data_IF_191564044671
#
_entry.id   IF_191564044671
#
_cell.length_a   1.000
_cell.length_b   1.000
_cell.length_c   1.000
_cell.angle_alpha   90.00
_cell.angle_beta   90.00
_cell.angle_gamma   90.00
#
_symmetry.space_group_name_H-M   'P 1'
#
loop_
_entity.id
_entity.type
_entity.pdbx_description
1 polymer ?
#
# COMPACT_ATOMS: atom_id res chain seq x y z
N UNK A 1 -2.09 5.80 12.49
CA UNK A 1 -2.85 6.94 13.86
C UNK A 1 -2.60 8.33 13.41
N UNK A 2 -1.15 8.72 12.00
CA UNK A 2 -1.44 10.26 11.90
C UNK A 2 -2.42 9.88 10.51
N UNK A 3 -2.92 9.12 9.82
CA UNK A 3 -4.18 9.83 8.87
C UNK A 3 -5.28 9.71 9.65
N UNK A 4 -5.39 9.28 11.19
CA UNK A 4 -6.42 9.37 11.70
C UNK A 4 -6.50 10.89 12.13
N UNK A 5 -5.60 11.42 13.02
CA UNK A 5 -5.57 12.56 13.57
C UNK A 5 -5.25 13.99 12.35
N UNK A 6 -4.64 13.50 11.22
CA UNK A 6 -4.98 14.46 10.18
C UNK A 6 -6.57 15.16 9.53
N UNK A 7 -7.21 13.48 9.59
CA UNK A 7 -8.96 13.44 8.97
C UNK A 7 -9.21 13.99 10.06
N UNK A 8 -9.13 13.96 11.59
CA UNK A 8 -10.07 14.50 12.46
C UNK A 8 -9.67 16.01 12.50
N UNK A 9 -8.60 16.88 12.36
CA UNK A 9 -8.27 18.24 12.68
C UNK A 9 -9.07 18.67 10.96
N UNK A 10 -9.08 18.39 9.86
CA UNK A 10 -9.61 18.67 8.84
C UNK A 10 -11.39 18.83 9.06
N UNK A 11 -11.96 17.81 9.53
CA UNK A 11 -13.16 17.46 9.95
C UNK A 11 -13.44 18.65 10.40
N UNK A 12 -13.03 18.77 12.08
CA UNK A 12 -12.72 19.75 12.88
C UNK A 12 -13.05 20.88 12.26
N UNK A 13 -11.91 21.20 11.94
CA UNK A 13 -11.90 22.41 10.64
C UNK A 13 -13.31 23.08 9.93
N UNK A 14 -13.17 22.33 9.40
CA UNK A 14 -14.54 21.98 8.08
C UNK A 14 -15.45 22.13 8.52
N UNK A 15 -16.10 22.13 9.77
CA UNK A 15 -17.60 21.56 10.66
C UNK A 15 -17.58 22.76 11.60
N UNK A 16 -16.25 23.75 12.63
CA UNK A 16 -16.83 24.28 13.23
C UNK A 16 -16.65 23.51 14.17
N UNK A 17 -16.19 22.21 14.36
CA UNK A 17 -16.01 21.64 15.51
C UNK A 17 -15.13 21.99 17.06
N UNK A 18 -15.74 21.42 18.02
CA UNK A 18 -14.69 22.06 18.84
C UNK A 18 -13.96 21.04 19.14
N UNK A 19 -12.53 21.39 19.26
CA UNK A 19 -10.86 20.41 19.17
C UNK A 19 -10.02 21.44 20.22
N UNK A 20 -9.52 20.35 20.66
CA UNK A 20 -8.13 20.82 20.90
C UNK A 20 -7.04 20.60 19.75
N UNK A 21 -6.87 21.54 18.81
CA UNK A 21 -6.66 21.61 17.45
C UNK A 21 -4.76 21.55 17.65
N UNK A 22 -4.51 22.40 19.00
CA UNK A 22 -2.99 22.60 19.15
C UNK A 22 -2.31 21.23 19.68
N UNK A 23 -3.02 20.41 20.47
CA UNK A 23 -2.90 19.03 20.84
C UNK A 23 -2.86 17.98 19.69
N UNK A 24 -3.88 18.11 18.99
CA UNK A 24 -3.77 17.14 17.91
C UNK A 24 -2.68 17.30 17.38
N UNK A 25 -2.36 18.98 16.08
CA UNK A 25 -1.31 19.23 15.35
C UNK A 25 -0.04 18.46 16.39
N UNK A 26 0.63 19.08 17.19
CA UNK A 26 1.63 18.42 18.04
C UNK A 26 1.62 16.80 17.63
N UNK A 27 0.71 15.69 17.89
CA UNK A 27 -0.14 14.44 18.43
C UNK A 27 0.86 14.14 16.52
N UNK A 28 -0.09 14.73 15.87
CA UNK A 28 -0.01 14.65 14.89
C UNK A 28 1.68 14.56 13.60
N UNK A 29 2.08 15.74 14.52
CA UNK A 29 3.39 16.16 14.03
C UNK A 29 4.36 15.51 14.13
N UNK A 30 4.45 15.01 15.58
CA UNK A 30 5.45 13.97 15.94
C UNK A 30 5.38 12.69 15.50
N UNK A 31 4.32 11.85 14.91
CA UNK A 31 4.12 10.85 14.23
C UNK A 31 4.46 10.92 12.93
N UNK A 32 4.42 11.94 12.17
CA UNK A 32 5.05 12.26 11.12
C UNK A 32 6.68 12.40 10.82
N UNK A 33 7.15 12.48 11.84
CA UNK A 33 8.73 12.86 12.06
C UNK A 33 9.28 11.58 12.37
N UNK A 34 8.40 10.52 13.16
CA UNK A 34 8.72 9.36 13.88
C UNK A 34 9.18 8.26 12.62
N UNK A 35 7.81 8.60 12.01
CA UNK A 35 7.71 7.71 11.09
C UNK A 35 9.03 8.08 9.43
N UNK A 36 8.92 9.52 9.17
CA UNK A 36 10.27 9.78 8.57
C UNK A 36 11.58 9.61 8.98
N UNK A 37 11.68 9.50 9.82
CA UNK A 37 12.86 9.31 10.53
C UNK A 37 13.62 8.15 10.92
N UNK A 38 12.49 7.30 11.63
CA UNK A 38 12.70 5.76 12.27
C UNK A 38 12.07 4.91 11.85
N UNK A 39 11.45 4.78 10.32
CA UNK A 39 10.83 4.03 9.71
C UNK A 39 11.54 4.43 7.92
N UNK A 40 12.57 4.90 7.56
CA UNK A 40 13.30 5.28 6.76
C UNK A 40 14.89 4.25 7.07
N UNK A 41 15.29 3.38 6.43
CA UNK A 41 16.45 2.72 6.50
C UNK A 41 17.56 3.38 5.01
N UNK A 42 18.24 4.27 5.94
CA UNK A 42 19.53 4.50 4.82
C UNK A 42 20.14 3.53 4.06
N UNK A 43 20.56 2.19 4.69
CA UNK A 43 21.34 1.39 4.35
C UNK A 43 20.15 0.63 2.68
N UNK A 44 19.02 0.10 2.81
CA UNK A 44 18.03 -0.45 2.03
C UNK A 44 17.31 0.65 0.94
N UNK A 45 17.78 2.21 1.45
CA UNK A 45 17.17 3.31 0.82
C UNK A 45 15.01 3.38 0.78
N UNK A 46 14.52 2.89 1.66
CA UNK A 46 13.32 2.15 1.69
C UNK A 46 13.05 2.82 3.24
N UNK A 47 10.99 2.76 2.76
CA UNK A 47 10.38 3.01 4.10
C UNK A 47 10.52 1.43 4.32
N UNK A 48 9.81 0.95 5.86
CA UNK A 48 10.48 -0.26 6.31
C UNK A 48 8.89 -0.80 7.19
N UNK A 49 8.65 -1.79 7.46
CA UNK A 49 7.75 -2.72 7.97
C UNK A 49 7.69 -2.05 10.02
N UNK A 50 8.17 -1.48 10.63
CA UNK A 50 8.75 -1.20 11.56
C UNK A 50 9.58 0.06 12.58
N UNK A 51 9.47 0.57 13.00
CA UNK A 51 10.71 1.51 13.73
C UNK A 51 11.83 0.44 13.92
N UNK A 52 12.82 1.31 13.42
CA UNK A 52 14.68 0.60 13.55
C UNK A 52 14.10 -0.60 12.77
N UNK A 53 13.39 -1.06 11.60
CA UNK A 53 13.54 -2.24 11.33
C UNK A 53 14.13 -2.27 9.91
N UNK A 54 14.38 -3.40 8.92
CA UNK A 54 15.01 -3.38 8.20
C UNK A 54 14.36 -4.55 7.26
N UNK A 55 13.06 -4.49 6.98
CA UNK A 55 12.37 -5.14 6.79
C UNK A 55 11.10 -4.39 5.76
N UNK A 56 10.96 -4.93 4.39
CA UNK A 56 9.78 -4.33 3.76
C UNK A 56 8.40 -4.89 4.18
N UNK A 57 7.55 -4.42 3.97
CA UNK A 57 6.18 -4.79 3.72
C UNK A 57 5.32 -3.87 3.21
N UNK A 58 4.40 -4.67 2.11
CA UNK A 58 3.54 -3.90 1.27
C UNK A 58 2.50 -2.69 1.75
N UNK A 59 2.11 -3.01 3.18
CA UNK A 59 1.45 -1.68 3.72
C UNK A 59 2.33 -0.55 3.85
N UNK A 60 3.38 -0.18 3.23
CA UNK A 60 4.05 1.04 2.78
C UNK A 60 3.63 1.83 1.59
N UNK A 61 3.03 0.57 1.31
CA UNK A 61 2.32 1.47 -0.49
C UNK A 61 1.25 2.44 -0.41
N UNK A 62 0.59 1.98 1.41
CA UNK A 62 -0.46 3.31 1.54
C UNK A 62 -0.40 4.50 2.08
N UNK A 63 1.04 4.77 1.72
CA UNK A 63 1.70 6.39 2.72
C UNK A 63 1.03 7.43 1.60
N UNK A 64 1.92 7.04 0.01
CA UNK A 64 0.96 8.41 -0.91
C UNK A 64 -0.56 7.84 -1.12
N UNK A 65 -1.47 6.59 -1.11
CA UNK A 65 -2.75 6.75 -0.96
C UNK A 65 -3.16 7.24 0.24
N UNK A 66 -2.72 6.88 1.40
CA UNK A 66 -3.43 8.09 2.35
C UNK A 66 -2.76 9.75 2.88
N UNK A 67 -1.98 9.74 1.80
CA UNK A 67 -1.58 11.79 1.59
C UNK A 67 -0.62 11.49 2.88
N UNK A 68 0.18 10.98 2.78
CA UNK A 68 1.24 10.94 3.96
C UNK A 68 2.71 11.11 3.32
N UNK A 69 2.64 10.63 2.33
CA UNK A 69 3.85 11.74 1.39
C UNK A 69 3.05 11.53 -0.12
N UNK A 70 4.06 13.04 -0.70
CA UNK A 70 3.69 12.98 -1.83
C UNK A 70 4.25 11.50 -2.57
N UNK A 71 3.50 11.65 -4.01
CA UNK A 71 3.66 10.48 -4.70
C UNK A 71 5.22 10.30 -5.37
N UNK A 72 5.39 11.81 -5.41
CA UNK A 72 7.09 12.35 -5.98
C UNK A 72 8.10 11.89 -5.47
N UNK A 73 8.15 12.21 -4.05
CA UNK A 73 9.09 12.31 -3.13
C UNK A 73 10.30 11.15 -3.37
N UNK A 74 11.27 11.50 -3.05
CA UNK A 74 12.11 10.94 -3.77
C UNK A 74 12.64 9.42 -2.63
N UNK A 75 12.23 9.57 -1.48
CA UNK A 75 12.45 8.42 -0.05
C UNK A 75 10.94 7.12 -1.10
N UNK A 76 10.26 7.97 -1.34
CA UNK A 76 9.08 7.39 -1.59
C UNK A 76 9.17 6.41 -3.25
N UNK A 77 9.92 7.14 -3.90
CA UNK A 77 10.04 6.52 -4.70
C UNK A 77 11.05 5.50 -5.16
N UNK A 78 12.54 5.27 -4.35
CA UNK A 78 13.08 4.35 -4.20
C UNK A 78 12.43 3.30 -3.16
N UNK A 79 11.46 3.96 -2.70
CA UNK A 79 10.92 2.42 -1.51
C UNK A 79 9.93 1.80 -2.36
N UNK A 80 9.38 2.66 -3.52
CA UNK A 80 8.48 1.79 -4.38
C UNK A 80 9.38 1.00 -5.70
N UNK A 81 10.59 1.37 -6.02
CA UNK A 81 11.62 0.56 -7.21
C UNK A 81 11.98 -0.72 -5.85
N UNK A 82 12.18 -0.75 -4.75
CA UNK A 82 12.50 -1.79 -3.71
C UNK A 82 11.92 -2.90 -3.53
N UNK A 83 10.67 -2.29 -3.41
CA UNK A 83 9.35 -2.93 -3.30
C UNK A 83 9.33 -4.10 -4.53
N UNK A 84 9.21 -3.25 -5.60
CA UNK A 84 9.10 -3.82 -7.00
C UNK A 84 9.65 -5.01 -6.94
N UNK A 85 11.20 -4.84 -6.42
CA UNK A 85 12.32 -6.22 -7.15
C UNK A 85 12.09 -6.82 -5.85
N UNK A 86 11.74 -6.88 -4.52
CA UNK A 86 11.45 -7.62 -3.50
C UNK A 86 10.60 -8.54 -3.63
N UNK A 87 9.15 -7.80 -3.26
CA UNK A 87 8.05 -8.38 -3.41
C UNK A 87 7.04 -8.64 -4.22
N UNK A 88 7.15 -7.87 -5.45
CA UNK A 88 7.00 -8.29 -6.57
C UNK A 88 7.13 -9.44 -7.83
N UNK A 89 6.33 -10.47 -7.92
CA UNK A 89 6.65 -11.76 -8.90
C UNK A 89 5.67 -11.70 -10.00
N UNK A 90 6.00 -11.76 -11.15
CA UNK A 90 4.91 -11.56 -12.03
C UNK A 90 4.23 -10.67 -12.03
N UNK A 91 4.29 -9.74 -11.98
CA UNK A 91 3.16 -8.28 -10.98
C UNK A 91 2.42 -8.25 -10.14
N UNK A 92 2.59 -9.56 -9.36
CA UNK A 92 1.38 -10.29 -8.04
C UNK A 92 2.21 -9.41 -7.23
N UNK A 93 1.81 -8.66 -5.91
CA UNK A 93 2.87 -9.01 -4.61
C UNK A 93 2.17 -9.38 -3.99
N UNK A 94 3.31 -9.67 -2.86
CA UNK A 94 3.41 -10.51 -1.98
C UNK A 94 3.12 -9.18 -0.39
N UNK A 95 3.10 -9.82 0.97
CA UNK A 95 2.57 -8.73 1.54
C UNK A 95 4.06 -8.55 2.34
N UNK A 96 4.57 -9.57 2.63
CA UNK A 96 5.93 -9.39 3.36
C UNK A 96 7.36 -10.93 3.18
N UNK A 97 8.13 -10.63 2.74
CA UNK A 97 9.25 -12.14 3.52
C UNK A 97 8.92 -13.03 4.19
N UNK A 98 8.16 -14.21 4.65
CA UNK A 98 7.65 -14.57 6.12
C UNK A 98 9.71 -14.84 6.61
N UNK A 99 10.10 -15.10 5.85
CA UNK A 99 11.65 -15.71 6.25
C UNK A 99 12.24 -14.31 6.79
N UNK A 100 12.10 -13.40 6.63
CA UNK A 100 12.54 -12.08 7.25
C UNK A 100 11.62 -11.65 8.55
N UNK A 101 10.04 -11.95 7.74
CA UNK A 101 9.27 -10.69 9.07
C UNK A 101 8.49 -12.41 9.21
N UNK A 102 8.98 -13.04 10.17
CA UNK A 102 8.13 -14.22 10.91
C UNK A 102 7.34 -13.65 11.38
N UNK A 103 5.66 -13.85 10.94
CA UNK A 103 4.19 -14.18 11.49
C UNK A 103 4.10 -15.36 12.77
N UNK A 104 4.42 -16.26 12.69
CA UNK A 104 4.22 -17.12 13.98
C UNK A 104 3.15 -18.29 12.97
N UNK A 105 3.11 -18.39 11.78
CA UNK A 105 2.18 -19.19 10.79
C UNK A 105 3.11 -19.87 10.33
N UNK A 106 1.77 -21.45 10.02
CA UNK A 106 2.98 -22.09 9.03
C UNK A 106 2.43 -22.58 7.95
N UNK A 107 3.41 -22.32 7.22
CA UNK A 107 2.90 -22.46 5.64
C UNK A 107 4.00 -21.22 4.57
N UNK A 108 3.76 -21.25 3.13
CA UNK A 108 3.85 -19.93 2.76
C UNK A 108 2.60 -19.24 2.61
N UNK A 109 2.80 -17.76 2.36
CA UNK A 109 1.65 -17.25 1.79
C UNK A 109 1.31 -16.88 0.60
N UNK A 110 0.63 -17.42 -0.62
CA UNK A 110 0.43 -16.49 -1.48
C UNK A 110 0.77 -14.94 -1.83
N UNK A 111 0.60 -14.13 -3.12
CA UNK A 111 0.15 -13.04 -3.32
C UNK A 111 -0.85 -12.17 -2.84
N UNK A 112 -0.89 -11.17 -2.07
CA UNK A 112 -2.36 -10.67 -1.47
C UNK A 112 -2.66 -9.59 -2.24
N UNK A 113 -3.77 -10.23 -2.96
CA UNK A 113 -4.51 -9.41 -4.18
C UNK A 113 -4.44 -7.80 -3.48
N UNK A 114 -4.96 -7.73 -2.60
CA UNK A 114 -5.08 -6.14 -1.88
C UNK A 114 -3.88 -5.40 -2.32
N UNK A 115 -2.59 -6.03 -1.72
CA UNK A 115 -1.58 -5.47 -2.13
C UNK A 115 -1.23 -5.01 -3.66
N UNK A 116 -1.37 -5.60 -4.31
CA UNK A 116 -1.35 -6.30 -5.85
C UNK A 116 -1.91 -4.73 -6.40
N UNK A 117 -3.32 -4.24 -5.99
CA UNK A 117 -3.72 -3.29 -6.71
C UNK A 117 -3.22 -1.97 -5.45
N UNK A 118 -2.94 -2.08 -4.28
CA UNK A 118 -2.63 -1.17 -3.81
C UNK A 118 -1.01 -0.94 -4.79
N UNK A 119 -0.39 -1.68 -4.99
CA UNK A 119 0.91 -1.60 -6.04
C UNK A 119 0.49 -0.48 -7.58
N UNK A 120 -0.41 -0.88 -7.80
CA UNK A 120 -1.06 -0.66 -9.51
C UNK A 120 -1.05 0.75 -9.04
N UNK A 121 -1.64 1.29 -7.70
CA UNK A 121 -2.68 2.74 -7.49
C UNK A 121 -1.33 3.23 -7.39
N UNK A 122 -0.33 2.77 -6.38
CA UNK A 122 0.84 3.95 -6.67
C UNK A 122 2.08 3.96 -7.22
N UNK A 123 2.19 3.08 -8.71
CA UNK A 123 2.58 2.81 -9.80
C UNK A 123 1.32 4.63 -10.29
N UNK A 124 0.69 4.30 -10.92
CA UNK A 124 -0.49 5.00 -11.46
C UNK A 124 0.21 6.53 -10.51
N UNK A 125 -0.11 6.74 -9.81
CA UNK A 125 0.49 7.98 -9.07
C UNK A 125 1.94 8.53 -8.69
N UNK A 126 2.68 7.69 -8.90
CA UNK A 126 3.71 7.94 -9.09
C UNK A 126 4.47 8.18 -11.05
N UNK A 127 3.38 7.95 -11.14
CA UNK A 127 3.26 8.71 -13.00
C UNK A 127 3.98 7.49 -13.61
N UNK A 128 3.35 6.30 -12.94
CA UNK A 128 4.44 4.92 -14.23
C UNK A 128 3.47 4.22 -14.50
N UNK A 129 2.65 5.16 -15.39
CA UNK A 129 1.26 4.73 -16.22
C UNK A 129 1.38 3.33 -16.80
N UNK A 130 2.65 3.39 -17.66
CA UNK A 130 2.39 1.79 -18.18
C UNK A 130 2.51 0.72 -17.36
N UNK A 131 3.49 0.59 -16.34
CA UNK A 131 3.69 -0.23 -15.34
C UNK A 131 2.54 -0.63 -14.91
N UNK A 132 1.76 0.40 -14.16
CA UNK A 132 0.65 0.16 -13.84
C UNK A 132 -0.67 -0.51 -13.99
N UNK A 133 -0.66 -0.27 -15.59
CA UNK A 133 -1.55 -0.73 -16.61
C UNK A 133 -1.56 -2.05 -16.56
N UNK A 134 -0.10 -2.25 -16.71
CA UNK A 134 0.45 -4.36 -17.08
C UNK A 134 -0.03 -5.07 -15.79
N UNK A 135 0.22 -4.53 -14.65
CA UNK A 135 -0.10 -4.91 -13.36
C UNK A 135 -1.49 -5.38 -12.95
N UNK A 136 -2.50 -3.72 -13.62
CA UNK A 136 -3.85 -3.86 -13.52
C UNK A 136 -4.12 -5.22 -14.63
N UNK A 137 -3.90 -5.15 -15.81
CA UNK A 137 -4.28 -6.16 -16.38
C UNK A 137 -3.81 -7.60 -16.29
N UNK A 138 -2.71 -7.61 -15.85
CA UNK A 138 -2.15 -8.88 -15.23
C UNK A 138 -3.21 -9.43 -14.04
N UNK A 139 -3.59 -8.43 -12.95
CA UNK A 139 -4.48 -8.89 -11.81
C UNK A 139 -5.73 -9.19 -12.36
N UNK A 140 -6.44 -8.74 -13.14
CA UNK A 140 -7.87 -8.66 -13.88
C UNK A 140 -7.96 -10.29 -14.53
N UNK A 141 -6.98 -10.45 -15.24
CA UNK A 141 -7.69 -11.99 -15.83
C UNK A 141 -7.44 -13.43 -14.25
N UNK A 142 -7.27 -12.87 -13.33
CA UNK A 142 -7.45 -13.70 -11.82
C UNK A 142 -8.99 -13.70 -11.81
N UNK A 143 -9.69 -12.93 -11.77
CA UNK A 143 -10.99 -12.84 -11.92
C UNK A 143 -11.88 -14.42 -11.91
N UNK A 144 -12.67 -14.86 -11.30
CA UNK A 144 -13.61 -16.30 -11.37
C UNK A 144 -14.31 -15.40 -12.63
N UNK A 145 -15.14 -16.26 -13.38
CA UNK A 145 -16.36 -16.14 -14.15
C UNK A 145 -17.41 -14.98 -13.76
N UNK A 146 -17.59 -14.55 -12.34
CA UNK A 146 -18.43 -13.60 -12.04
C UNK A 146 -17.32 -12.60 -11.63
N UNK A 147 -16.24 -12.57 -12.28
CA UNK A 147 -15.26 -10.73 -11.58
C UNK A 147 -15.18 -10.73 -10.67
N UNK A 148 -15.01 -11.92 -9.41
CA UNK A 148 -15.04 -11.98 -8.34
C UNK A 148 -13.44 -12.71 -7.80
N UNK A 149 -12.66 -11.55 -6.75
CA UNK A 149 -11.38 -11.63 -6.33
C UNK A 149 -11.15 -12.70 -5.31
N UNK A 150 -10.36 -13.56 -5.01
CA UNK A 150 -9.47 -14.09 -3.48
C UNK A 150 -9.28 -12.80 -2.88
N UNK A 151 -8.87 -13.44 -1.77
CA UNK A 151 -7.92 -12.54 -0.79
C UNK A 151 -6.14 -12.68 -1.10
N UNK A 152 -5.95 -13.85 -1.88
CA UNK A 152 -4.38 -14.46 -2.15
C UNK A 152 -4.64 -15.37 -3.35
N UNK A 153 -3.35 -15.42 -3.82
CA UNK A 153 -3.31 -16.20 -5.38
C UNK A 153 -2.28 -16.57 -5.31
N UNK A 154 -2.51 -18.04 -5.12
CA UNK A 154 -1.21 -19.35 -5.13
C UNK A 154 0.20 -19.32 -6.46
N UNK A 155 0.79 -20.09 -6.20
CA UNK A 155 1.95 -19.58 -6.82
C UNK A 155 1.21 -20.41 -8.41
N UNK A 156 0.01 -21.40 -8.43
CA UNK A 156 -0.18 -21.82 -9.76
C UNK A 156 -1.56 -20.63 -10.38
N UNK A 157 -2.16 -19.79 -9.61
CA UNK A 157 -3.30 -19.34 -9.81
C UNK A 157 -4.40 -19.40 -9.22
N UNK A 158 -4.32 -20.24 -8.23
CA UNK A 158 -5.24 -20.73 -7.22
C UNK A 158 -5.74 -19.95 -6.57
N UNK A 159 -6.96 -19.19 -6.52
CA UNK A 159 -8.04 -18.44 -4.91
C UNK A 159 -7.60 -19.14 -3.92
N UNK A 160 -7.15 -18.13 -3.01
CA UNK A 160 -6.89 -18.71 -1.87
C UNK A 160 -7.76 -17.70 -0.49
N UNK A 161 -7.89 -18.22 0.49
CA UNK A 161 -7.91 -17.40 1.89
C UNK A 161 -9.45 -17.07 1.81
N UNK A 162 -10.38 -15.90 2.19
CA UNK A 162 -11.36 -15.46 2.02
C UNK A 162 -12.08 -15.18 0.67
N UNK A 163 -12.71 -15.72 -0.30
CA UNK A 163 -13.65 -15.65 -1.19
C UNK A 163 -15.08 -15.15 -1.45
N UNK A 164 -15.49 -14.16 -1.89
CA UNK A 164 -15.54 -13.24 -2.22
C UNK A 164 -14.61 -11.98 -1.24
N UNK A 165 -13.39 -11.72 -1.46
CA UNK A 165 -13.14 -10.83 -0.51
C UNK A 165 -13.08 -9.60 -0.84
N UNK A 166 -14.17 -8.55 0.08
CA UNK A 166 -14.53 -7.08 -0.28
C UNK A 166 -13.59 -6.05 -0.07
N UNK A 167 -12.31 -6.32 1.00
CA UNK A 167 -11.11 -5.41 1.22
C UNK A 167 -10.59 -5.35 -0.84
N UNK A 168 -10.23 -6.68 -1.10
CA UNK A 168 -9.46 -6.81 -2.75
C UNK A 168 -10.46 -6.03 -3.61
N UNK A 169 -11.98 -6.15 -3.42
CA UNK A 169 -13.23 -5.10 -4.67
C UNK A 169 -12.64 -3.69 -4.40
N UNK A 170 -12.71 -3.49 -3.13
CA UNK A 170 -12.43 -1.63 -2.71
C UNK A 170 -11.33 -1.04 -3.43
N UNK A 171 -9.77 -2.29 -3.20
CA UNK A 171 -8.94 -1.83 -3.66
C UNK A 171 -9.41 -2.19 -4.85
N UNK A 172 -9.44 -2.79 -5.84
CA UNK A 172 -9.61 -2.73 -7.33
C UNK A 172 -10.25 -2.13 -8.06
N UNK A 173 -11.50 -1.28 -7.05
CA UNK A 173 -12.23 -0.11 -7.53
C UNK A 173 -11.01 1.29 -7.85
N UNK A 174 -10.04 1.44 -6.75
CA UNK A 174 -9.72 2.10 -6.42
C UNK A 174 -8.54 2.46 -7.52
N UNK A 175 -7.89 1.22 -7.59
CA UNK A 175 -6.74 1.04 -8.66
C UNK A 175 -7.37 1.29 -9.86
N UNK A 176 -8.61 0.85 -10.55
CA UNK A 176 -9.38 1.23 -11.83
C UNK A 176 -9.35 2.97 -12.14
N UNK A 177 -10.00 3.60 -11.21
CA UNK A 177 -10.46 4.44 -10.96
C UNK A 177 -9.32 5.37 -11.38
N UNK A 178 -7.58 5.15 -9.87
CA UNK A 178 -6.75 5.99 -10.36
C UNK A 178 -6.33 5.60 -11.81
N UNK A 179 -6.00 4.62 -12.73
CA UNK A 179 -5.37 4.39 -13.68
C UNK A 179 -6.38 5.09 -14.64
N UNK A 180 -7.58 5.41 -15.10
CA UNK A 180 -8.40 5.88 -15.59
C UNK A 180 -8.20 7.21 -16.11
N UNK A 181 -8.14 7.72 -14.57
CA UNK A 181 -7.88 9.15 -14.52
C UNK A 181 -6.56 9.07 -14.73
N UNK A 182 -5.58 8.79 -14.81
CA UNK A 182 -4.27 9.19 -15.27
C UNK A 182 -3.98 8.92 -17.05
N UNK A 183 -4.76 8.12 -17.50
CA UNK A 183 -4.92 7.60 -18.92
C UNK A 183 -5.31 9.22 -19.40
N UNK A 184 -6.44 9.88 -18.66
CA UNK A 184 -7.12 10.93 -19.44
C UNK A 184 -8.65 11.02 -19.61
#
# INVERSE_FOLDING_TARGET
CWVAIERAIRVAHQRGLPADLVRWGRARDAIYYQIMDRFWDPELKAFVQHRDGHVLDASVLMMPLSKFVAPSDPRWLSTLDLLGDSLVSDSLVYRYDPHLSPDGLQGEEGTMSICTFWYVEALSRAGRVDESRLAFEKMITYANHLGLYAEQLGPTGEQLGNFPQAFTHLSLISAAFNIDRALG
#
